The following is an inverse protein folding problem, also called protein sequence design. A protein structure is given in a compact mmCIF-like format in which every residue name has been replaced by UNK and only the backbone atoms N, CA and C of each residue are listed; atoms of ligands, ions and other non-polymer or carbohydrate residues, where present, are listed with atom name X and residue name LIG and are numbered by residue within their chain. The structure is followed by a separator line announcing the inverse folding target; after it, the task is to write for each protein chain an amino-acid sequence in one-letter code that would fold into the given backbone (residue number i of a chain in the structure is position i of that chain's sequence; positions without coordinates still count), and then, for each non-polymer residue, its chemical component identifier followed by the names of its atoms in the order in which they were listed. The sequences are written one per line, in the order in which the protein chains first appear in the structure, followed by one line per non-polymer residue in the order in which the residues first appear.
data_IF_337925564910
#
_entry.id   IF_337925564910
#
_cell.length_a   1.000
_cell.length_b   1.000
_cell.length_c   1.000
_cell.angle_alpha   90.00
_cell.angle_beta   90.00
_cell.angle_gamma   90.00
#
_symmetry.space_group_name_H-M   'P 1'
#
loop_
_entity.id
_entity.type
_entity.pdbx_description
1 polymer ?
#
# COMPACT_ATOMS: atom_id res chain seq x y z
N UNK A 1 -35.28 4.16 5.57
CA UNK A 1 -35.08 5.04 6.90
C UNK A 1 -33.88 5.93 6.35
N UNK A 2 -34.03 7.15 5.91
CA UNK A 2 -32.91 8.23 5.46
C UNK A 2 -31.81 8.25 6.54
N UNK A 3 -30.21 8.44 6.45
CA UNK A 3 -29.58 8.93 7.51
C UNK A 3 -29.89 9.94 7.59
N UNK A 4 -30.15 10.66 9.32
CA UNK A 4 -30.13 11.69 10.14
C UNK A 4 -29.46 12.68 9.49
N UNK A 5 -30.09 13.53 8.88
CA UNK A 5 -29.65 15.05 8.60
C UNK A 5 -28.33 15.55 9.05
N UNK A 6 -26.97 15.43 8.67
CA UNK A 6 -25.68 15.73 9.09
C UNK A 6 -25.59 17.47 8.36
N UNK A 7 -26.81 18.26 9.08
CA UNK A 7 -26.36 19.26 8.53
C UNK A 7 -25.35 20.23 8.86
N UNK A 8 -24.17 20.39 7.95
CA UNK A 8 -23.23 21.00 8.43
C UNK A 8 -22.78 21.24 6.87
N UNK A 9 -22.22 22.45 6.42
CA UNK A 9 -21.82 23.02 5.54
C UNK A 9 -20.03 22.41 4.97
N UNK A 10 -20.04 21.11 5.57
CA UNK A 10 -18.82 20.23 5.02
C UNK A 10 -19.13 20.48 3.41
N UNK A 11 -17.23 21.17 3.43
CA UNK A 11 -16.85 20.46 2.02
C UNK A 11 -17.84 20.55 1.03
N UNK A 12 -18.17 21.63 -0.22
CA UNK A 12 -18.91 21.62 -1.29
C UNK A 12 -18.64 20.23 -2.25
N UNK A 13 -18.97 19.16 -1.79
CA UNK A 13 -18.89 18.02 -2.68
C UNK A 13 -19.72 17.53 -3.56
N UNK A 14 -19.67 18.80 -4.69
CA UNK A 14 -20.90 19.48 -5.46
C UNK A 14 -20.82 18.31 -6.28
N UNK A 15 -21.92 17.54 -6.74
CA UNK A 15 -22.71 17.64 -8.04
C UNK A 15 -22.09 16.37 -8.99
N UNK A 16 -22.80 14.88 -8.45
CA UNK A 16 -23.43 13.98 -9.53
C UNK A 16 -22.44 13.31 -10.51
N UNK A 17 -21.42 14.32 -11.27
CA UNK A 17 -20.25 13.91 -12.22
C UNK A 17 -19.37 12.84 -11.14
N UNK A 18 -19.64 11.63 -11.93
CA UNK A 18 -18.58 10.84 -11.40
C UNK A 18 -16.95 11.01 -11.73
N UNK A 19 -16.46 11.56 -11.01
CA UNK A 19 -14.80 11.81 -10.88
C UNK A 19 -14.36 10.99 -11.81
N UNK A 20 -13.38 11.76 -13.21
CA UNK A 20 -13.00 10.42 -13.42
C UNK A 20 -11.41 10.29 -12.92
N UNK A 21 -11.79 8.43 -12.66
CA UNK A 21 -10.32 8.83 -12.37
C UNK A 21 -8.83 8.40 -13.18
N UNK A 22 -7.80 9.15 -12.64
CA UNK A 22 -6.56 8.79 -13.30
C UNK A 22 -5.68 7.66 -12.93
N UNK A 23 -5.36 7.42 -14.56
CA UNK A 23 -4.83 5.78 -14.70
C UNK A 23 -3.01 6.36 -14.64
N UNK A 24 -2.34 5.61 -14.16
CA UNK A 24 -0.64 5.53 -13.81
C UNK A 24 -0.41 4.38 -14.46
N UNK A 25 0.36 4.12 -15.23
CA UNK A 25 0.83 3.08 -16.22
C UNK A 25 2.62 2.77 -15.33
N UNK A 26 2.31 1.43 -15.21
CA UNK A 26 3.92 1.05 -14.40
C UNK A 26 3.96 0.25 -15.45
N UNK A 27 5.02 0.69 -16.85
CA UNK A 27 5.31 -0.35 -18.07
C UNK A 27 3.97 -0.96 -18.69
N UNK A 28 3.06 -1.88 -18.44
CA UNK A 28 2.58 -3.06 -18.84
C UNK A 28 1.17 -2.75 -17.24
N UNK A 29 1.19 -2.24 -16.49
CA UNK A 29 0.50 -2.31 -15.51
C UNK A 29 -0.37 -0.71 -15.29
N UNK A 30 -1.81 -0.99 -15.53
CA UNK A 30 -2.54 -0.05 -15.48
C UNK A 30 -2.99 0.19 -14.00
N UNK A 31 -2.89 1.18 -13.12
CA UNK A 31 -3.06 1.44 -11.53
C UNK A 31 -4.06 2.47 -11.77
N UNK A 32 -5.35 2.87 -11.35
CA UNK A 32 -6.17 3.38 -11.18
C UNK A 32 -7.51 2.93 -10.08
N UNK A 33 -8.42 3.88 -9.74
CA UNK A 33 -9.31 3.41 -8.43
C UNK A 33 -10.41 2.74 -9.13
N UNK A 34 -10.19 2.82 -10.00
CA UNK A 34 -11.67 2.25 -11.08
C UNK A 34 -11.49 1.03 -11.78
N UNK A 35 -9.96 0.78 -11.66
CA UNK A 35 -9.32 -0.51 -12.04
C UNK A 35 -9.03 -1.91 -10.71
N UNK A 36 -9.28 -3.18 -11.49
CA UNK A 36 -8.84 -4.26 -10.42
C UNK A 36 -7.41 -4.09 -9.62
N UNK A 37 -7.50 -4.09 -8.37
CA UNK A 37 -6.42 -3.77 -7.52
C UNK A 37 -5.02 -4.15 -8.20
N UNK A 38 -3.76 -3.31 -8.02
CA UNK A 38 -2.14 -3.83 -7.99
C UNK A 38 -1.85 -4.25 -6.86
N UNK A 39 -1.03 -5.26 -6.53
CA UNK A 39 -0.60 -6.00 -5.50
C UNK A 39 1.33 -5.15 -5.42
N UNK A 40 1.25 -4.42 -4.52
CA UNK A 40 3.00 -3.63 -4.47
C UNK A 40 3.10 -4.23 -2.93
N UNK A 41 4.05 -5.49 -3.38
CA UNK A 41 4.19 -6.86 -2.74
C UNK A 41 5.45 -7.13 -2.07
N UNK A 42 5.82 -7.57 -1.55
CA UNK A 42 7.27 -7.83 -1.54
C UNK A 42 8.10 -7.95 0.29
N UNK A 43 9.05 -7.10 0.45
CA UNK A 43 9.66 -7.58 2.12
C UNK A 43 9.88 -5.88 2.41
N UNK A 44 10.73 -5.97 3.52
CA UNK A 44 11.00 -4.62 4.26
C UNK A 44 12.12 -3.85 3.43
N UNK A 45 13.17 -5.04 3.52
CA UNK A 45 14.66 -4.24 3.42
C UNK A 45 15.41 -5.77 2.85
N UNK A 46 16.13 -5.25 1.48
CA UNK A 46 16.66 -6.19 1.44
C UNK A 46 17.52 -6.98 2.11
N UNK A 47 17.77 -8.04 2.75
CA UNK A 47 18.31 -8.48 3.66
C UNK A 47 19.90 -9.40 3.31
N UNK A 48 18.99 -10.46 2.00
CA UNK A 48 20.32 -10.80 0.82
C UNK A 48 19.74 -11.65 -0.16
N UNK A 49 20.46 -11.20 -0.93
CA UNK A 49 20.10 -11.72 -2.91
C UNK A 49 18.78 -13.04 -2.79
N UNK A 50 19.79 -13.96 -2.09
CA UNK A 50 18.89 -15.44 -2.44
C UNK A 50 17.33 -15.24 -1.47
N UNK A 51 16.76 -14.40 -0.11
CA UNK A 51 15.91 -14.17 0.41
C UNK A 51 15.21 -13.71 -0.62
N UNK A 52 15.42 -11.90 -1.58
CA UNK A 52 14.81 -11.23 -1.93
C UNK A 52 14.43 -12.41 -3.27
N UNK A 53 15.32 -12.88 -4.00
CA UNK A 53 14.86 -13.96 -4.78
C UNK A 53 13.49 -15.16 -5.04
N UNK A 54 13.72 -15.54 -3.18
CA UNK A 54 12.80 -16.64 -2.93
C UNK A 54 11.52 -15.89 -2.31
N UNK A 55 11.63 -14.92 -1.97
CA UNK A 55 9.76 -14.21 -1.49
C UNK A 55 9.19 -13.52 -2.95
N UNK A 56 10.23 -12.89 -3.72
CA UNK A 56 10.14 -12.67 -4.88
C UNK A 56 8.72 -13.62 -5.98
N UNK A 57 9.71 -14.92 -6.02
CA UNK A 57 9.15 -15.88 -6.77
C UNK A 57 7.98 -16.71 -6.42
N UNK A 58 7.33 -16.54 -4.60
CA UNK A 58 6.40 -16.81 -3.98
C UNK A 58 5.75 -15.70 -4.53
N UNK A 59 5.74 -14.37 -4.27
CA UNK A 59 4.34 -13.70 -5.19
C UNK A 59 4.36 -13.98 -6.23
N UNK A 60 5.40 -13.79 -7.35
CA UNK A 60 5.12 -14.32 -8.60
C UNK A 60 4.23 -15.29 -8.31
N UNK A 61 4.19 -16.47 -8.24
CA UNK A 61 4.08 -17.71 -8.23
C UNK A 61 2.29 -17.26 -7.82
N UNK A 62 2.07 -16.86 -6.97
CA UNK A 62 0.66 -16.08 -6.02
C UNK A 62 -0.19 -15.44 -7.19
N UNK A 63 0.91 -14.55 -7.62
CA UNK A 63 -0.09 -13.22 -8.36
C UNK A 63 -0.57 -13.91 -9.16
N UNK A 64 0.29 -14.34 -10.43
CA UNK A 64 -0.08 -15.08 -11.19
C UNK A 64 -1.23 -16.02 -11.45
N UNK A 65 -1.36 -17.16 -10.39
CA UNK A 65 -2.06 -17.79 -9.98
C UNK A 65 -3.34 -17.45 -10.13
N UNK A 66 -3.44 -16.20 -9.20
CA UNK A 66 -4.76 -15.41 -8.84
C UNK A 66 -5.07 -14.50 -9.81
N UNK A 67 -4.27 -13.99 -10.98
CA UNK A 67 -4.60 -12.72 -11.95
C UNK A 67 -4.25 -11.76 -11.20
N UNK A 68 -3.42 -11.38 -10.44
CA UNK A 68 -3.50 -10.10 -9.50
C UNK A 68 -1.85 -9.59 -10.49
N UNK A 69 -2.38 -8.42 -10.90
CA UNK A 69 -1.22 -7.65 -11.72
C UNK A 69 0.04 -7.05 -9.77
N UNK A 70 1.57 -7.41 -10.52
CA UNK A 70 1.95 -7.28 -9.33
C UNK A 70 3.25 -6.23 -9.01
N UNK A 71 3.32 -5.13 -8.14
CA UNK A 71 4.73 -4.95 -8.32
C UNK A 71 5.70 -4.96 -7.05
N UNK A 72 6.94 -5.39 -6.99
CA UNK A 72 7.68 -6.25 -6.11
C UNK A 72 8.42 -4.93 -5.31
N UNK A 73 8.00 -5.36 -3.90
CA UNK A 73 8.81 -3.87 -3.31
C UNK A 73 10.01 -4.43 -2.37
N UNK A 74 10.70 -3.36 -2.64
CA UNK A 74 11.80 -3.61 -1.38
C UNK A 74 12.92 -2.52 -1.01
N UNK A 75 13.29 -2.17 0.24
CA UNK A 75 14.01 -1.04 0.48
C UNK A 75 15.42 -1.38 0.31
N UNK A 76 16.36 -1.06 -0.02
CA UNK A 76 17.67 -1.19 -0.53
C UNK A 76 18.49 -0.23 1.07
N UNK A 77 17.86 0.74 1.81
CA UNK A 77 17.87 1.36 2.98
C UNK A 77 17.75 1.63 3.57
N UNK A 78 17.52 1.36 4.96
CA UNK A 78 16.67 2.40 5.90
C UNK A 78 17.39 3.58 6.74
N UNK A 79 16.97 4.43 6.48
CA UNK A 79 17.19 5.31 6.45
C UNK A 79 17.22 6.44 8.09
N UNK A 80 16.14 5.99 9.12
CA UNK A 80 15.59 6.23 9.61
C UNK A 80 15.04 5.24 10.66
N UNK A 81 15.86 4.08 10.84
CA UNK A 81 15.99 3.54 12.14
C UNK A 81 15.84 4.43 13.62
N UNK A 82 15.40 3.78 14.02
CA UNK A 82 15.39 4.64 15.89
C UNK A 82 17.31 4.30 16.40
N UNK A 83 17.49 3.50 16.18
CA UNK A 83 19.24 3.43 16.46
C UNK A 83 19.66 2.95 15.85
N UNK A 84 21.18 3.95 15.59
CA UNK A 84 22.28 3.63 14.75
C UNK A 84 22.84 2.52 14.23
N UNK A 85 22.78 1.09 15.52
CA UNK A 85 23.21 -0.39 15.55
C UNK A 85 22.09 -1.20 14.62
N UNK A 86 21.33 -0.73 14.74
CA UNK A 86 20.40 -1.30 13.69
C UNK A 86 20.76 -1.44 11.84
N UNK A 87 20.50 -2.89 11.73
CA UNK A 87 20.87 -2.58 10.34
C UNK A 87 19.71 -2.43 9.22
N UNK A 88 20.55 -1.90 8.36
CA UNK A 88 20.31 -0.61 6.99
C UNK A 88 19.88 -1.24 5.69
N UNK A 89 20.39 -2.43 5.44
CA UNK A 89 20.33 -3.01 4.22
C UNK A 89 21.47 -3.05 3.20
N UNK A 90 21.47 -3.73 2.20
CA UNK A 90 22.85 -3.25 1.32
C UNK A 90 23.69 -1.92 0.82
N UNK A 91 22.82 -1.41 0.73
CA UNK A 91 23.17 0.35 0.23
C UNK A 91 22.73 0.39 -1.21
N UNK A 92 22.62 1.39 -1.39
CA UNK A 92 22.12 1.84 -2.98
C UNK A 92 23.38 0.98 -4.26
N UNK A 93 24.33 0.85 -4.10
CA UNK A 93 25.13 -0.06 -5.60
C UNK A 93 24.36 -1.39 -5.31
N UNK A 94 24.59 -1.96 -4.18
CA UNK A 94 24.80 -3.64 -4.01
C UNK A 94 22.81 -3.62 -3.95
N UNK A 95 22.07 -2.86 -3.80
CA UNK A 95 20.27 -3.18 -3.76
C UNK A 95 20.04 -3.08 -4.99
N UNK A 96 20.77 -1.97 -6.13
CA UNK A 96 20.32 -1.62 -7.76
C UNK A 96 20.64 -3.31 -8.42
N UNK A 97 22.11 -3.87 -8.26
CA UNK A 97 22.60 -5.25 -8.31
C UNK A 97 21.30 -6.23 -8.16
N UNK A 98 20.70 -6.21 -7.02
CA UNK A 98 20.00 -6.92 -6.25
C UNK A 98 18.56 -6.80 -7.37
N UNK A 99 18.20 -5.56 -7.50
CA UNK A 99 16.76 -5.13 -8.62
C UNK A 99 17.10 -5.89 -9.97
N UNK A 100 18.13 -5.47 -10.32
CA UNK A 100 18.14 -5.76 -11.81
C UNK A 100 17.94 -6.56 -12.18
N UNK A 101 18.44 -7.87 -11.18
CA UNK A 101 18.73 -9.77 -11.14
C UNK A 101 17.35 -10.26 -10.56
N UNK A 102 16.54 -9.75 -9.98
CA UNK A 102 14.99 -9.65 -10.08
C UNK A 102 14.46 -9.45 -10.83
N UNK A 103 14.34 -8.08 -12.01
CA UNK A 103 13.84 -8.18 -12.76
C UNK A 103 14.24 -8.89 -14.12
N UNK A 104 15.45 -9.07 -14.54
CA UNK A 104 15.72 -10.22 -15.49
C UNK A 104 15.36 -11.51 -15.05
N UNK A 105 15.16 -12.07 -14.08
CA UNK A 105 14.75 -13.39 -13.44
C UNK A 105 13.07 -13.57 -13.85
N UNK A 106 12.82 -12.61 -12.85
CA UNK A 106 11.09 -12.71 -12.85
C UNK A 106 10.11 -11.80 -14.09
N UNK A 107 10.92 -10.73 -14.48
CA UNK A 107 10.07 -9.64 -14.97
C UNK A 107 9.52 -8.79 -14.63
N UNK A 108 9.40 -8.89 -13.20
CA UNK A 108 8.39 -7.96 -12.53
C UNK A 108 8.80 -6.75 -12.38
N UNK A 109 8.05 -5.78 -12.16
CA UNK A 109 7.98 -3.89 -11.80
C UNK A 109 8.46 -4.27 -10.79
N UNK A 110 9.52 -3.02 -10.49
CA UNK A 110 9.92 -2.85 -8.70
C UNK A 110 9.93 -1.31 -8.35
N UNK A 111 9.68 -1.44 -7.10
CA UNK A 111 9.21 0.04 -6.31
C UNK A 111 10.07 -0.09 -4.73
N UNK A 112 10.81 0.93 -4.87
CA UNK A 112 11.96 1.04 -3.78
C UNK A 112 11.41 2.59 -3.16
N UNK A 113 12.25 2.92 -1.79
CA UNK A 113 12.09 4.10 -1.40
C UNK A 113 13.58 4.76 -1.73
N UNK A 114 13.38 6.14 -1.62
CA UNK A 114 14.49 6.98 -1.81
C UNK A 114 14.73 7.94 -0.49
N UNK A 115 15.98 8.17 -0.18
CA UNK A 115 16.25 9.11 0.92
C UNK A 115 17.13 10.46 1.31
N UNK A 116 17.85 11.19 0.20
CA UNK A 116 18.33 11.74 -0.60
C UNK A 116 18.19 12.08 -1.99
N UNK A 117 18.39 13.00 -2.58
CA UNK A 117 18.08 13.55 -3.79
C UNK A 117 19.16 13.04 -4.63
N UNK A 118 20.78 13.12 -4.73
CA UNK A 118 21.24 12.69 -5.26
C UNK A 118 20.92 11.13 -5.78
N UNK A 119 20.21 10.03 -4.53
CA UNK A 119 19.73 8.81 -5.08
C UNK A 119 18.80 8.70 -5.52
N UNK A 120 17.85 9.58 -6.55
CA UNK A 120 16.80 9.49 -7.34
C UNK A 120 16.89 9.46 -8.74
N UNK A 121 17.82 10.06 -9.24
CA UNK A 121 18.54 9.54 -10.85
C UNK A 121 19.31 8.02 -10.73
N UNK A 122 20.03 7.64 -10.15
CA UNK A 122 20.48 6.13 -10.10
C UNK A 122 19.27 5.22 -9.63
N UNK A 123 18.85 5.63 -8.74
CA UNK A 123 16.83 4.65 -8.78
C UNK A 123 16.34 4.65 -9.86
N UNK A 124 16.44 5.29 -10.83
CA UNK A 124 14.87 5.54 -11.46
C UNK A 124 15.48 4.88 -12.82
N UNK A 125 16.83 4.70 -12.62
CA UNK A 125 17.28 3.81 -13.93
C UNK A 125 17.33 2.36 -13.78
N UNK A 126 16.92 2.08 -12.91
CA UNK A 126 16.44 0.25 -12.49
C UNK A 126 15.32 0.25 -12.08
N UNK A 127 14.85 0.81 -11.45
CA UNK A 127 13.20 0.73 -10.60
C UNK A 127 12.48 1.00 -11.52
N UNK A 128 10.59 0.43 -11.30
CA UNK A 128 10.00 1.31 -12.12
C UNK A 128 8.83 2.27 -11.51
N UNK A 129 9.10 2.08 -10.34
CA UNK A 129 8.11 3.26 -9.04
C UNK A 129 9.65 3.58 -8.20
N UNK A 130 8.90 5.01 -8.20
CA UNK A 130 10.71 5.49 -6.80
C UNK A 130 9.61 5.96 -5.95
N UNK A 131 9.69 5.46 -4.58
CA UNK A 131 8.58 6.09 -3.25
C UNK A 131 9.55 7.28 -2.26
N UNK A 132 8.93 7.69 -2.44
CA UNK A 132 9.15 9.04 -1.34
C UNK A 132 8.66 8.29 0.23
N UNK A 133 9.19 8.87 1.00
CA UNK A 133 9.09 8.14 2.33
C UNK A 133 8.35 9.21 3.30
N UNK A 134 7.47 8.34 4.15
CA UNK A 134 6.52 9.51 4.71
C UNK A 134 7.23 10.40 5.59
N UNK A 135 8.57 10.48 6.48
CA UNK A 135 8.68 11.27 6.79
C UNK A 135 9.62 12.48 6.20
N UNK A 136 9.98 12.23 4.78
CA UNK A 136 10.39 12.90 3.98
C UNK A 136 9.06 13.86 2.62
N UNK A 137 7.98 13.73 2.97
CA UNK A 137 7.11 13.98 2.09
C UNK A 137 7.07 15.93 1.82
N UNK A 138 7.56 16.17 2.72
CA UNK A 138 7.08 17.67 2.27
C UNK A 138 8.47 18.40 2.10
N UNK A 139 9.87 17.57 1.99
CA UNK A 139 11.14 18.17 1.45
C UNK A 139 11.38 18.55 0.17
N UNK A 140 11.16 19.92 -0.25
CA UNK A 140 10.87 19.98 -1.89
C UNK A 140 12.04 19.52 -2.66
N UNK A 141 13.15 19.83 -1.54
CA UNK A 141 14.39 19.46 -3.13
C UNK A 141 14.29 18.12 -3.46
N UNK A 142 13.82 17.13 -2.27
CA UNK A 142 13.86 15.81 -2.72
C UNK A 142 12.39 15.53 -3.50
N UNK A 143 11.36 16.40 -3.46
CA UNK A 143 10.33 16.16 -4.13
C UNK A 143 10.95 16.85 -6.48
N UNK A 144 11.65 17.67 -5.73
CA UNK A 144 11.57 17.96 -7.19
C UNK A 144 13.12 17.12 -7.95
N UNK A 145 13.72 16.56 -7.27
CA UNK A 145 14.57 15.71 -7.47
C UNK A 145 13.76 14.22 -8.36
N UNK A 146 13.34 13.80 -8.14
CA UNK A 146 12.10 13.21 -7.77
C UNK A 146 11.34 13.18 -9.22
N UNK A 147 10.64 14.72 -9.19
CA UNK A 147 9.82 14.54 -10.16
C UNK A 147 10.51 14.62 -11.79
N UNK A 148 11.90 15.41 -11.54
CA UNK A 148 12.87 15.17 -12.89
C UNK A 148 13.43 13.78 -13.27
N UNK A 149 13.33 13.06 -12.47
CA UNK A 149 13.55 11.25 -12.88
C UNK A 149 12.29 10.84 -13.94
N UNK A 150 11.19 11.88 -14.09
CA UNK A 150 10.11 11.15 -14.95
C UNK A 150 9.57 10.12 -14.40
N UNK A 151 10.02 8.93 -13.36
CA UNK A 151 9.93 7.73 -12.99
C UNK A 151 8.26 8.17 -12.39
N UNK A 152 7.25 6.79 -12.26
CA UNK A 152 6.44 6.77 -11.19
C UNK A 152 6.86 7.03 -10.15
N UNK A 153 5.92 7.97 -9.12
CA UNK A 153 6.06 8.41 -7.95
C UNK A 153 5.22 7.49 -7.01
N UNK A 154 5.62 6.81 -5.60
CA UNK A 154 4.59 6.44 -4.99
C UNK A 154 5.32 7.58 -3.59
N UNK A 155 3.89 8.22 -3.49
CA UNK A 155 3.86 9.02 -2.20
C UNK A 155 3.03 8.69 -0.77
N UNK A 156 4.49 8.32 0.40
CA UNK A 156 3.95 7.74 1.75
C UNK A 156 3.30 9.22 2.26
N UNK A 157 1.75 8.99 2.35
CA UNK A 157 1.10 10.06 3.44
C UNK A 157 1.86 10.09 4.33
N UNK A 158 2.26 11.06 5.32
CA UNK A 158 2.66 11.43 6.48
C UNK A 158 1.93 11.18 7.57
N UNK A 159 1.92 9.83 8.47
CA UNK A 159 1.44 9.99 9.31
C UNK A 159 0.89 10.98 10.94
N UNK A 160 1.48 12.28 10.21
CA UNK A 160 1.03 13.76 11.02
C UNK A 160 0.07 14.90 9.76
N UNK A 161 -0.04 13.62 8.47
CA UNK A 161 -0.52 14.75 7.27
C UNK A 161 -1.74 14.55 6.99
N UNK A 162 -2.95 15.55 7.12
CA UNK A 162 -4.11 14.94 6.92
C UNK A 162 -4.58 14.90 5.29
N UNK A 163 -5.56 13.91 4.98
CA UNK A 163 -6.03 13.31 3.89
C UNK A 163 -5.90 14.70 2.86
N UNK A 164 -6.81 15.81 3.08
CA UNK A 164 -6.91 16.88 2.28
C UNK A 164 -5.48 17.91 1.59
N UNK A 165 -4.27 17.56 2.62
CA UNK A 165 -3.16 18.12 2.40
C UNK A 165 -1.98 17.65 1.70
N UNK A 166 -2.79 16.31 0.78
CA UNK A 166 -2.04 15.53 -0.14
C UNK A 166 -2.06 15.96 -1.52
N UNK A 167 -2.70 17.05 -1.97
CA UNK A 167 -3.26 17.93 -2.99
C UNK A 167 -1.95 18.15 -3.14
N UNK A 168 -1.23 19.41 -1.93
CA UNK A 168 -0.21 20.18 -2.23
C UNK A 168 1.41 19.35 -2.82
N UNK A 169 1.21 18.41 -2.39
CA UNK A 169 2.78 17.10 -2.45
C UNK A 169 2.38 16.89 -4.03
N UNK A 170 1.09 16.37 -4.24
CA UNK A 170 0.69 16.42 -6.36
C UNK A 170 1.07 17.24 -6.64
N UNK A 171 0.56 18.53 -6.63
CA UNK A 171 1.00 19.95 -7.13
C UNK A 171 2.51 20.21 -7.08
N UNK A 172 3.18 19.85 -6.43
CA UNK A 172 4.69 20.33 -6.44
C UNK A 172 5.50 18.95 -7.11
N UNK A 173 5.09 17.63 -7.00
CA UNK A 173 5.28 17.10 -8.25
C UNK A 173 4.94 17.36 -9.65
N UNK A 174 3.90 17.44 -9.60
CA UNK A 174 3.28 18.41 -11.13
C UNK A 174 3.81 20.02 -11.95
N UNK A 175 4.24 20.64 -10.63
CA UNK A 175 5.06 21.77 -11.01
C UNK A 175 6.57 21.44 -11.68
N UNK A 176 7.20 20.30 -10.60
CA UNK A 176 8.08 19.54 -10.90
C UNK A 176 8.51 18.50 -11.85
N UNK A 177 7.20 19.13 -13.36
CA UNK A 177 7.04 18.16 -14.54
C UNK A 177 6.53 16.98 -14.56
N UNK A 178 6.75 16.19 -13.17
CA UNK A 178 5.71 14.59 -13.02
C UNK A 178 4.88 14.14 -12.41
N UNK A 179 3.73 13.67 -13.68
CA UNK A 179 1.94 13.78 -12.91
C UNK A 179 1.99 12.71 -12.78
N UNK A 180 2.76 11.23 -12.77
CA UNK A 180 2.55 9.76 -12.43
C UNK A 180 2.92 9.85 -11.02
N UNK A 181 1.76 10.23 -10.13
CA UNK A 181 1.76 10.15 -8.82
C UNK A 181 0.77 9.12 -8.55
N UNK A 182 1.26 7.85 -7.65
CA UNK A 182 0.68 7.45 -6.87
C UNK A 182 0.75 8.01 -5.20
N UNK A 183 -0.69 7.54 -4.29
CA UNK A 183 -0.66 8.27 -3.25
C UNK A 183 -0.94 6.70 -2.27
N UNK A 184 0.10 6.85 -0.95
CA UNK A 184 -0.26 5.59 -0.01
C UNK A 184 -0.20 6.16 1.14
N UNK A 185 -2.12 5.72 1.67
CA UNK A 185 -2.07 5.40 2.77
C UNK A 185 -1.55 5.00 3.65
N UNK A 186 -0.82 4.93 4.88
CA UNK A 186 -0.26 4.12 6.06
C UNK A 186 -0.64 4.65 7.13
N UNK A 187 -1.93 4.60 7.56
CA UNK A 187 -2.36 5.54 8.73
C UNK A 187 -2.30 6.77 9.46
N UNK A 188 -2.88 7.27 10.30
CA UNK A 188 -2.21 8.64 10.76
C UNK A 188 -2.28 8.47 12.53
N UNK A 189 -1.45 9.13 13.28
CA UNK A 189 -0.99 9.15 14.54
C UNK A 189 -2.46 9.21 15.48
N UNK A 190 -2.31 8.06 16.44
CA UNK A 190 -3.63 8.65 17.02
C UNK A 190 -2.88 8.27 18.86
N UNK A 191 -2.91 9.55 19.38
CA UNK A 191 -2.09 9.62 20.75
C UNK A 191 -0.68 8.83 20.10
N UNK A 192 0.13 8.29 21.19
CA UNK A 192 1.59 8.02 21.13
C UNK A 192 1.61 7.19 20.72
N UNK A 193 2.64 6.92 19.84
CA UNK A 193 3.07 5.29 19.62
C UNK A 193 2.47 4.21 19.34
N UNK A 194 1.07 4.87 18.50
CA UNK A 194 -0.23 4.00 17.73
C UNK A 194 -0.60 4.74 16.66
N UNK A 195 -1.03 4.25 15.59
CA UNK A 195 -1.61 4.89 14.51
C UNK A 195 -3.01 3.62 14.42
N UNK A 196 -4.22 4.78 13.60
CA UNK A 196 -5.70 4.27 12.94
C UNK A 196 -5.53 4.79 11.28
N UNK A 197 -6.07 4.20 10.73
CA UNK A 197 -6.47 4.24 9.73
C UNK A 197 -8.14 4.68 9.69
N UNK A 198 -7.96 6.45 8.40
CA UNK A 198 -9.37 6.82 8.42
C UNK A 198 -9.91 6.32 7.16
N UNK A 199 -10.71 5.50 7.43
CA UNK A 199 -11.01 4.91 5.78
C UNK A 199 -12.04 6.08 5.19
N UNK A 200 -12.53 7.07 5.70
CA UNK A 200 -13.12 7.99 4.76
C UNK A 200 -11.95 8.89 3.88
N UNK A 201 -10.69 9.16 4.47
CA UNK A 201 -9.90 9.75 4.24
C UNK A 201 -9.33 9.33 3.03
N UNK A 202 -9.50 7.92 2.09
CA UNK A 202 -9.20 7.59 0.99
C UNK A 202 -9.95 8.38 -0.14
N UNK A 203 -11.34 8.55 0.44
CA UNK A 203 -12.34 9.25 -0.98
C UNK A 203 -11.96 10.91 -0.65
N UNK A 204 -11.30 11.37 0.18
CA UNK A 204 -10.70 12.90 0.24
C UNK A 204 -9.28 13.09 -0.43
N UNK A 205 -8.54 12.00 -0.59
CA UNK A 205 -7.01 12.13 -0.84
C UNK A 205 -7.43 11.77 -2.68
N UNK A 206 -8.66 11.28 -3.18
CA UNK A 206 -8.74 11.30 -4.54
C UNK A 206 -9.45 12.49 -5.15
N UNK A 207 -10.25 12.83 -4.31
CA UNK A 207 -10.54 14.34 -4.31
C UNK A 207 -9.96 15.55 -4.52
N UNK A 208 -8.93 15.45 -3.51
CA UNK A 208 -8.61 16.96 -3.35
C UNK A 208 -7.22 16.89 -4.78
N UNK A 209 -6.53 15.65 -5.36
CA UNK A 209 -5.68 15.03 -6.14
C UNK A 209 -6.36 15.03 -7.71
N UNK A 210 -7.64 15.31 -7.85
CA UNK A 210 -8.27 15.21 -9.29
C UNK A 210 -8.10 13.46 -9.63
N UNK A 211 -8.52 12.42 -8.63
CA UNK A 211 -8.61 11.25 -9.21
C UNK A 211 -7.25 10.44 -9.07
N UNK A 212 -6.23 10.66 -8.55
CA UNK A 212 -5.01 9.82 -8.58
C UNK A 212 -5.27 9.02 -8.16
N UNK A 213 -4.63 7.82 -8.38
CA UNK A 213 -4.81 6.54 -7.64
C UNK A 213 -4.14 6.44 -6.59
N UNK A 214 -4.44 5.93 -5.60
CA UNK A 214 -4.61 5.70 -4.03
C UNK A 214 -4.48 4.15 -3.49
N UNK A 215 -3.68 3.71 -2.89
CA UNK A 215 -3.30 2.50 -2.69
C UNK A 215 -3.03 2.58 -0.83
N UNK A 216 -3.20 1.09 -0.09
CA UNK A 216 -2.98 1.30 0.66
C UNK A 216 -2.03 0.12 1.16
N UNK A 217 -1.42 0.87 2.09
CA UNK A 217 -0.37 -0.04 2.84
C UNK A 217 -0.41 -0.53 4.66
N UNK A 218 -0.97 -0.99 4.43
CA UNK A 218 -1.33 -2.07 5.34
C UNK A 218 -0.79 -2.72 6.30
N UNK A 219 0.67 -3.25 6.10
CA UNK A 219 1.70 -3.46 6.91
C UNK A 219 2.15 -2.42 7.87
N UNK A 220 2.29 -1.11 7.12
CA UNK A 220 2.91 -0.13 8.03
C UNK A 220 1.72 0.89 8.93
N UNK A 221 0.50 0.61 8.64
CA UNK A 221 -0.90 0.94 9.07
C UNK A 221 -0.93 0.44 10.08
N UNK A 222 -0.36 -0.88 10.57
CA UNK A 222 0.00 -1.99 12.06
C UNK A 222 0.77 -1.66 12.81
N UNK A 223 1.52 -1.02 12.04
CA UNK A 223 2.60 -0.53 13.03
C UNK A 223 2.09 0.25 14.53
N UNK A 224 2.66 0.12 15.97
CA UNK A 224 3.09 0.52 16.97
C UNK A 224 4.45 0.66 17.34
N UNK A 225 4.21 1.06 18.35
CA UNK A 225 5.16 0.84 19.59
C UNK A 225 5.60 0.63 21.18
N UNK A 226 5.93 0.05 22.04
CA UNK A 226 6.54 0.44 23.09
C UNK A 226 6.56 1.81 23.59
N UNK A 227 6.69 2.76 24.12
CA UNK A 227 7.60 3.79 24.26
C UNK A 227 8.60 3.80 25.11
N UNK A 228 9.18 2.58 25.39
CA UNK A 228 10.80 2.27 25.56
C UNK A 228 11.54 1.27 25.08
N UNK A 229 10.73 0.94 24.08
CA UNK A 229 11.27 0.03 22.87
C UNK A 229 11.90 0.46 21.83
N UNK A 230 13.08 -0.44 21.68
CA UNK A 230 14.81 -0.03 20.91
C UNK A 230 13.67 -0.32 19.30
N UNK A 231 12.69 -0.44 19.05
CA UNK A 231 12.24 -0.72 17.81
C UNK A 231 10.62 -0.88 17.70
N UNK A 232 10.15 -0.47 16.73
CA UNK A 232 8.98 -0.62 15.97
C UNK A 232 8.00 -1.85 16.27
N UNK A 233 6.96 -1.89 17.41
CA UNK A 233 5.96 -3.03 16.97
C UNK A 233 5.11 -3.36 16.32
N UNK A 234 4.18 -4.22 16.33
CA UNK A 234 2.54 -4.05 15.05
C UNK A 234 1.85 -5.45 15.12
N UNK A 235 0.93 -5.43 14.82
CA UNK A 235 -0.43 -5.76 14.50
C UNK A 235 -0.52 -6.86 13.77
N UNK A 236 0.62 -7.67 13.25
CA UNK A 236 0.51 -8.37 12.14
C UNK A 236 -0.70 -9.62 12.08
N UNK A 237 -1.31 -9.80 13.40
CA UNK A 237 -2.39 -10.95 13.35
C UNK A 237 -3.38 -10.20 12.92
N UNK A 238 -3.80 -8.76 12.54
CA UNK A 238 -5.10 -8.35 12.23
C UNK A 238 -4.44 -7.60 11.18
N UNK A 239 -3.68 -8.41 9.64
CA UNK A 239 -3.30 -7.72 8.17
C UNK A 239 -4.61 -7.95 7.53
N UNK A 240 -4.74 -9.48 7.12
CA UNK A 240 -6.32 -9.39 6.82
C UNK A 240 -7.79 -8.95 6.80
N UNK A 241 -7.76 -8.39 8.65
CA UNK A 241 -8.92 -7.77 8.95
C UNK A 241 -8.53 -6.39 8.33
N UNK A 242 -8.20 -5.62 8.64
CA UNK A 242 -7.50 -4.33 8.02
C UNK A 242 -7.61 -3.94 6.76
N UNK A 243 -6.84 -5.20 6.15
CA UNK A 243 -6.75 -5.11 4.13
C UNK A 243 -8.14 -5.36 3.91
N UNK A 244 -8.61 -6.23 4.32
CA UNK A 244 -10.39 -5.93 3.61
C UNK A 244 -11.29 -4.79 3.96
N UNK A 245 -10.59 -4.40 5.01
CA UNK A 245 -11.82 -2.73 5.22
C UNK A 245 -11.16 -1.92 4.44
N UNK A 246 -9.90 -1.54 3.81
CA UNK A 246 -9.63 -0.77 3.04
C UNK A 246 -10.24 -1.02 1.87
N UNK A 247 -9.92 -2.38 0.89
CA UNK A 247 -10.09 -2.49 -0.11
C UNK A 247 -11.59 -2.79 -0.12
N UNK A 248 -12.87 -2.89 0.80
CA UNK A 248 -14.12 -2.47 0.10
C UNK A 248 -14.48 -0.96 0.41
N UNK A 249 -13.33 0.12 0.48
CA UNK A 249 -13.46 1.02 0.52
C UNK A 249 -13.65 1.40 -1.57
N UNK A 250 -12.63 0.25 -2.11
CA UNK A 250 -12.73 1.04 -3.43
C UNK A 250 -11.37 1.42 -3.29
N UNK A 251 -9.86 0.56 -3.86
CA UNK A 251 -9.13 1.22 -3.90
C UNK A 251 -8.05 0.94 -5.33
N UNK A 252 -6.90 1.54 -5.61
CA UNK A 252 -6.21 1.18 -6.99
C UNK A 252 -5.14 0.22 -6.55
N UNK A 253 -5.26 -0.21 -5.52
CA UNK A 253 -4.06 -1.00 -4.88
C UNK A 253 -3.81 -1.22 -3.42
N UNK A 254 -3.22 -2.50 -2.67
CA UNK A 254 -2.44 -2.82 -1.85
C UNK A 254 -1.16 -2.91 -1.74
N UNK A 255 -0.64 -2.22 -0.31
CA UNK A 255 1.16 -2.51 -0.17
C UNK A 255 0.93 -3.42 1.15
N UNK A 256 1.76 -4.17 0.56
CA UNK A 256 1.88 -5.37 1.73
C UNK A 256 3.72 -5.59 1.82
N UNK A 257 3.77 -6.28 3.24
CA UNK A 257 5.45 -6.77 3.34
C UNK A 257 5.03 -8.47 3.94
N UNK A 258 5.73 -8.89 3.58
CA UNK A 258 5.48 -10.50 4.01
C UNK A 258 7.32 -10.53 4.39
N UNK A 259 7.45 -11.71 5.25
CA UNK A 259 8.98 -12.30 5.69
C UNK A 259 8.44 -13.97 5.96
N UNK A 260 9.29 -14.86 5.42
CA UNK A 260 8.94 -16.76 5.77
C UNK A 260 9.41 -16.40 7.19
N UNK A 261 9.81 -15.78 7.90
CA UNK A 261 10.03 -16.03 9.56
C UNK A 261 10.04 -14.29 10.03
N UNK A 262 9.17 -14.24 10.17
CA UNK A 262 9.15 -12.56 10.45
C UNK A 262 9.37 -12.02 12.08
N UNK A 263 9.62 -13.09 12.90
CA UNK A 263 10.62 -13.12 14.59
C UNK A 263 11.98 -12.84 13.71
N UNK A 264 12.82 -13.76 12.92
CA UNK A 264 14.23 -13.67 12.64
C UNK A 264 14.18 -12.58 11.33
N UNK A 265 13.35 -11.16 10.87
CA UNK A 265 14.14 -10.49 10.30
C UNK A 265 14.87 -9.56 10.95
N UNK A 266 16.18 -9.17 10.07
CA UNK A 266 17.46 -8.96 10.30
C UNK A 266 17.20 -7.38 11.27
N UNK A 267 16.94 -6.99 12.90
CA UNK A 267 17.38 -6.41 13.52
C UNK A 267 18.96 -6.79 13.92
N UNK A 268 20.12 -6.93 13.32
CA UNK A 268 20.93 -7.29 13.99
C UNK A 268 21.55 -6.22 15.30
N UNK A 269 21.17 -7.04 16.43
CA UNK A 269 21.59 -6.66 18.05
C UNK A 269 23.32 -6.71 17.89
N UNK A 270 23.90 -5.70 18.45
CA UNK A 270 25.51 -5.94 18.45
C UNK A 270 26.25 -6.71 19.15
N UNK A 271 26.73 -7.27 18.14
CA UNK A 271 27.52 -8.35 17.98
C UNK A 271 28.48 -8.05 19.49
N UNK A 272 28.45 -8.25 20.06
CA UNK A 272 29.74 -7.98 21.32
C UNK A 272 30.83 -8.75 21.03
N UNK A 273 31.78 -8.39 20.86
CA UNK A 273 33.24 -9.48 20.52
C UNK A 273 33.20 -10.35 21.57
N UNK A 274 33.65 -11.46 21.37
CA UNK A 274 34.35 -12.36 22.31
C UNK A 274 35.29 -11.51 23.27
N UNK A 275 35.69 -11.07 24.58
CA UNK A 275 36.69 -11.27 24.75
C UNK A 275 36.26 -12.20 26.34
N UNK A 276 37.28 -13.59 26.47
CA UNK A 276 37.06 -14.45 27.17
C UNK A 276 36.85 -14.08 28.68
N UNK A 277 35.76 -14.73 29.54
CA UNK A 277 36.12 -15.74 30.77
C UNK A 277 35.29 -15.80 31.66
N UNK A 278 35.17 -17.36 31.59
CA UNK A 278 34.65 -18.19 32.51
C UNK A 278 33.29 -18.66 33.53
N UNK A 279 32.58 -19.41 33.65
CA UNK A 279 32.20 -19.65 34.55
C UNK A 279 30.56 -20.21 34.26
N UNK A 280 30.57 -21.53 35.01
CA UNK A 280 29.04 -22.19 34.74
C UNK A 280 28.27 -21.53 35.16
N UNK A 281 26.68 -21.52 35.59
CA UNK A 281 26.14 -22.76 36.20
C UNK A 281 24.31 -22.65 34.81
N UNK A 282 23.28 -23.58 35.27
CA UNK A 282 22.20 -23.76 34.60
C UNK A 282 21.21 -23.52 35.79
N UNK A 283 19.76 -23.20 35.42
CA UNK A 283 18.39 -22.78 35.77
C UNK A 283 17.75 -22.16 35.59
N UNK A 284 16.72 -22.42 35.62
CA UNK A 284 15.17 -22.67 35.94
C UNK A 284 14.99 -21.05 36.61
N UNK A 285 13.55 -20.50 36.02
CA UNK A 285 12.25 -21.22 36.37
C UNK A 285 10.97 -20.51 35.58
N UNK A 286 10.24 -21.36 35.63
CA UNK A 286 8.78 -21.26 35.50
C UNK A 286 8.21 -20.94 36.42
N UNK A 287 7.49 -19.84 36.87
CA UNK A 287 6.83 -19.90 37.87
C UNK A 287 5.56 -18.50 38.03
N UNK A 288 4.57 -18.73 37.90
CA UNK A 288 3.70 -17.83 38.90
C UNK A 288 1.82 -18.13 38.41
N UNK A 289 1.37 -19.05 38.72
CA UNK A 289 0.28 -19.38 38.90
C UNK A 289 -0.39 -18.66 40.13
N UNK A 290 -1.76 -18.04 40.27
CA UNK A 290 -2.20 -18.04 41.46
C UNK A 290 -3.30 -19.05 41.98
N UNK A 291 -2.85 -19.37 43.46
CA UNK A 291 -3.82 -20.38 44.12
C UNK A 291 -5.55 -19.52 44.12
N UNK A 292 -6.97 -20.52 44.69
CA UNK A 292 -7.56 -20.51 45.60
C UNK A 292 -9.09 -20.29 45.19
N UNK A 293 -9.92 -21.29 44.83
CA UNK A 293 -10.95 -21.59 45.31
C UNK A 293 -11.86 -22.47 44.69
N UNK A 294 -12.09 -23.41 45.52
CA UNK A 294 -13.01 -24.74 44.88
C UNK A 294 -14.07 -24.52 45.88
N UNK A 295 -15.22 -25.40 44.96
CA UNK A 295 -16.39 -25.90 44.96
C UNK A 295 -16.84 -26.52 44.70
N UNK A 296 -17.56 -27.64 44.89
CA UNK A 296 -17.94 -28.94 44.32
C UNK A 296 -19.79 -28.94 43.09
N UNK A 297 -19.09 -30.21 42.17
CA UNK A 297 -20.48 -30.71 42.12
C UNK A 297 -21.10 -30.84 41.00
N UNK A 298 -21.17 -30.64 39.41
CA UNK A 298 -22.06 -31.36 38.97
C UNK A 298 -21.32 -31.97 37.65
N UNK A 299 -21.89 -33.50 37.48
CA UNK A 299 -21.60 -34.46 36.17
C UNK A 299 -22.08 -33.58 34.99
N UNK A 300 -21.01 -34.27 33.96
CA UNK A 300 -21.72 -35.06 32.68
C UNK A 300 -20.63 -35.57 32.39
N UNK A 301 -20.89 -36.82 32.24
CA UNK A 301 -20.04 -37.81 31.59
C UNK A 301 -20.10 -37.96 30.10
N UNK A 302 -19.42 -37.76 28.91
CA UNK A 302 -19.57 -38.74 27.22
C UNK A 302 -20.32 -38.57 27.27
N UNK A 303 -20.03 -37.80 25.34
CA UNK A 303 -20.01 -38.83 24.23
C UNK A 303 -19.22 -38.19 23.62
N UNK A 304 -18.58 -39.30 22.96
CA UNK A 304 -17.19 -39.69 21.52
C UNK A 304 -17.83 -38.99 20.42
N UNK A 305 -16.28 -37.97 19.80
CA UNK A 305 -16.41 -37.75 18.31
C UNK A 305 -14.78 -38.18 18.12
N UNK A 306 -14.69 -39.45 17.56
CA UNK A 306 -13.36 -39.84 17.00
C UNK A 306 -13.24 -38.65 16.15
N UNK A 307 -11.88 -38.21 15.53
CA UNK A 307 -11.44 -37.32 14.56
C UNK A 307 -10.17 -37.96 14.12
N UNK A 308 -9.57 -38.99 12.92
CA UNK A 308 -8.28 -38.73 12.62
C UNK A 308 -7.34 -37.96 12.47
N UNK A 309 -6.30 -38.79 13.34
CA UNK A 309 -4.56 -37.67 12.77
C UNK A 309 -4.81 -37.97 11.60
N UNK A 310 -4.09 -36.31 11.52
CA UNK A 310 -3.54 -35.85 10.10
C UNK A 310 -2.59 -35.10 10.69
N UNK A 311 -1.33 -35.43 10.36
CA UNK A 311 -0.21 -34.71 10.78
C UNK A 311 -0.17 -33.23 10.15
N UNK A 312 -0.05 -32.42 10.84
CA UNK A 312 0.35 -30.64 10.70
C UNK A 312 1.69 -30.57 9.37
N UNK A 313 1.10 -29.77 8.22
CA UNK A 313 1.71 -29.27 7.46
C UNK A 313 2.44 -28.21 7.44
N UNK A 314 3.91 -28.33 7.49
CA UNK A 314 4.78 -27.24 7.96
C UNK A 314 5.08 -25.66 7.04
N UNK A 315 4.57 -25.45 6.45
CA UNK A 315 4.47 -24.03 5.63
C UNK A 315 3.40 -23.09 6.18
N UNK A 316 4.47 -22.44 6.98
CA UNK A 316 3.80 -20.93 7.60
C UNK A 316 3.38 -19.78 6.56
N UNK A 317 2.74 -20.46 5.27
CA UNK A 317 2.38 -19.03 4.57
C UNK A 317 0.59 -19.03 4.18
N UNK A 318 0.09 -17.90 4.68
CA UNK A 318 -1.07 -17.84 4.59
C UNK A 318 -1.52 -17.45 2.85
N UNK A 319 -2.42 -18.41 2.58
CA UNK A 319 -3.20 -19.25 1.88
C UNK A 319 -4.31 -18.58 1.68
N UNK A 320 -4.18 -17.53 0.13
CA UNK A 320 -5.74 -17.00 -0.04
C UNK A 320 -6.52 -17.36 -0.76
N UNK A 321 -7.40 -18.02 -0.25
CA UNK A 321 -8.59 -19.33 -1.36
C UNK A 321 -9.96 -18.01 -1.95
N UNK A 322 -9.80 -18.27 -2.69
CA UNK A 322 -11.18 -17.34 -3.85
C UNK A 322 -12.29 -17.30 -3.26
N UNK A 323 -12.44 -16.05 -2.40
CA UNK A 323 -13.69 -15.32 -2.02
C UNK A 323 -13.80 -13.91 -2.24
N UNK A 324 -13.93 -13.58 -3.64
CA UNK A 324 -13.95 -12.43 -3.91
C UNK A 324 -15.06 -12.41 -4.37
N UNK A 325 -16.57 -11.13 -4.25
CA UNK A 325 -17.59 -11.22 -4.89
C UNK A 325 -17.14 -10.31 -6.18
N UNK A 326 -17.50 -10.61 -7.35
CA UNK A 326 -17.42 -10.28 -8.78
C UNK A 326 -18.32 -8.88 -8.48
N UNK A 327 -16.87 -8.04 -8.95
CA UNK A 327 -17.87 -5.98 -9.47
C UNK A 327 -19.33 -6.38 -9.52
N UNK A 328 -19.92 -5.48 -9.48
CA UNK A 328 -21.27 -5.29 -10.42
C UNK A 328 -20.67 -4.99 -11.63
N UNK A 329 -22.02 -5.01 -12.57
CA UNK A 329 -21.53 -5.52 -13.77
C UNK A 329 -21.69 -3.41 -14.07
N UNK A 330 -21.15 -2.69 -14.78
CA UNK A 330 -21.39 -1.12 -15.86
C UNK A 330 -22.64 -1.54 -15.94
N UNK A 331 -23.71 -0.45 -16.18
CA UNK A 331 -24.69 -0.39 -16.88
C UNK A 331 -24.42 -0.48 -18.44
N UNK A 332 -24.51 -0.97 -19.46
CA UNK A 332 -24.31 -1.16 -20.63
C UNK A 332 -25.56 -0.40 -20.96
N UNK A 333 -25.74 0.95 -21.23
CA UNK A 333 -26.97 1.56 -21.80
C UNK A 333 -26.35 0.88 -23.78
N UNK A 334 -27.59 0.96 -24.56
CA UNK A 334 -28.43 1.37 -25.81
C UNK A 334 -28.16 0.02 -27.18
N UNK A 335 -29.88 0.08 -27.55
CA UNK A 335 -30.36 -0.62 -28.67
C UNK A 335 -31.32 0.58 -28.85
N UNK A 336 -31.18 1.29 -29.57
CA UNK A 336 -30.70 1.01 -31.11
C UNK A 336 -32.53 0.86 -31.55
N UNK A 337 -33.18 2.42 -32.10
CA UNK A 337 -34.53 2.46 -33.09
C UNK A 337 -34.68 3.70 -33.85
N UNK A 338 -34.33 3.15 -35.49
CA UNK A 338 -33.78 4.41 -36.70
C UNK A 338 -34.67 5.31 -36.75
N UNK A 339 -34.78 5.99 -38.26
CA UNK A 339 -35.28 7.57 -38.31
C UNK A 339 -36.70 7.27 -38.93
N UNK A 340 -37.56 8.33 -38.85
CA UNK A 340 -38.79 8.85 -39.72
C UNK A 340 -38.57 10.22 -39.49
N UNK A 341 -38.97 9.64 -41.38
CA UNK A 341 -38.83 10.94 -42.28
C UNK A 341 -40.48 11.83 -42.14
N UNK A 342 -40.08 12.77 -42.11
CA UNK A 342 -41.65 13.79 -42.38
C UNK A 342 -41.40 14.92 -42.71
N UNK A 343 -41.57 15.62 -43.96
CA UNK A 343 -41.46 16.47 -44.71
C UNK A 343 -43.00 17.47 -43.89
N UNK A 344 -43.20 18.84 -44.48
CA UNK A 344 -43.72 19.00 -45.72
C UNK A 344 -43.17 20.75 -45.91
N UNK A 345 -43.42 21.12 -47.42
CA UNK A 345 -43.08 22.17 -47.95
C UNK A 345 -43.82 22.88 -47.41
N UNK A 346 -43.06 24.72 -47.16
CA UNK A 346 -43.70 25.86 -48.01
C UNK A 346 -42.79 26.70 -47.72
N UNK A 347 -42.12 27.62 -49.24
CA UNK A 347 -41.39 28.92 -49.53
C UNK A 347 -43.00 29.81 -49.71
N UNK A 348 -42.68 31.23 -50.20
CA UNK A 348 -41.52 31.78 -50.28
C UNK A 348 -41.39 33.18 -49.83
N UNK A 349 -40.31 34.16 -49.84
CA UNK A 349 -40.44 35.42 -49.96
C UNK A 349 -39.37 36.23 -49.03
N UNK A 350 -38.79 37.22 -49.98
CA UNK A 350 -38.19 38.26 -49.97
C UNK A 350 -36.73 38.57 -49.13
N UNK A 351 -35.63 38.94 -49.52
CA UNK A 351 -35.09 40.54 -50.39
C UNK A 351 -33.99 41.05 -49.47
N UNK A 352 -33.10 41.58 -49.81
CA UNK A 352 -32.27 42.44 -49.36
C UNK A 352 -31.43 42.39 -48.30
N UNK A 353 -29.84 41.99 -48.75
CA UNK A 353 -28.89 43.08 -48.79
C UNK A 353 -28.81 44.34 -47.75
N UNK A 354 -27.22 44.01 -47.61
CA UNK A 354 -26.46 45.50 -47.47
C UNK A 354 -26.01 45.16 -45.94
N UNK A 355 -24.55 45.62 -46.18
CA UNK A 355 -23.32 46.17 -45.46
C UNK A 355 -22.82 45.83 -44.00
N UNK A 356 -21.90 45.87 -44.31
CA UNK A 356 -20.78 45.89 -43.18
C UNK A 356 -20.82 47.57 -42.14
N UNK A 357 -19.33 47.55 -41.22
CA UNK A 357 -19.13 48.13 -40.04
C UNK A 357 -20.36 48.34 -38.99
N UNK A 358 -19.08 48.25 -38.10
CA UNK A 358 -18.06 48.67 -37.53
C UNK A 358 -17.37 47.44 -36.67
#
# INVERSE_FOLDING_TARGET
MTPCSLQGDGYNLNKGESMKQKVVSIGDIDVANDLPFVLFGGMNVLESRDLAMSICEHYVTVTQKLGIPYVFKASFDKANRSSIHSYRGPGLEEGMKIFEELKKTFGVKIITDVHEAAQAQPVSEVVDVIQLPAFLARQTDLVEAMAKTGAVINVKKPQFVSPGQMGNIVDKFKEGGNDQVILCDRGSNFGYDNLVVDMLGINVMKNVTGGHPVIFDVTHALQTRDPFGAASGGRRAQVAELARAGMAVGLAGLFLEAHPDPKKRQVRRPVRAAVGQAGAVPGADESHRRPGEELPGAGYQQLSARRHKKKPDSSGFFTFKRRWPPTLPAASGRTASGPRSAAPAHAPGFSAAGTARR
#
